data_IF_286014849253
#
_entry.id   IF_286014849253
#
_cell.length_a   1.000
_cell.length_b   1.000
_cell.length_c   1.000
_cell.angle_alpha   90.00
_cell.angle_beta   90.00
_cell.angle_gamma   90.00
#
_symmetry.space_group_name_H-M   'P 1'
#
loop_
_entity.id
_entity.type
_entity.pdbx_description
1 polymer ?
#
# COMPACT_ATOMS: atom_id res chain seq x y z
N UNK A 1 -2.01 -10.52 -15.95
CA UNK A 1 -1.88 -8.91 -15.73
C UNK A 1 -1.83 -8.51 -14.45
N UNK A 2 -0.45 -7.66 -14.36
CA UNK A 2 -0.50 -7.32 -13.01
C UNK A 2 -0.19 -5.90 -12.80
N UNK A 3 -0.95 -5.74 -11.43
CA UNK A 3 -0.99 -4.31 -11.28
C UNK A 3 0.13 -3.89 -9.73
N UNK A 4 0.89 -2.87 -9.90
CA UNK A 4 1.60 -2.23 -8.88
C UNK A 4 0.88 -1.38 -8.07
N UNK A 5 0.27 -2.01 -6.68
CA UNK A 5 -0.81 -0.55 -5.58
C UNK A 5 -0.05 -0.36 -4.50
N UNK A 6 0.22 0.66 -4.69
CA UNK A 6 1.19 1.52 -3.02
C UNK A 6 -0.27 1.94 -2.35
N UNK A 7 0.06 1.71 -1.36
CA UNK A 7 -0.98 1.81 -0.13
C UNK A 7 -0.34 2.67 1.04
N UNK A 8 -1.18 3.54 1.58
CA UNK A 8 -0.91 4.58 2.69
C UNK A 8 -0.72 3.94 3.78
N UNK A 9 0.60 3.80 4.86
CA UNK A 9 1.13 3.00 5.90
C UNK A 9 0.75 4.02 6.92
N UNK A 10 -0.12 3.86 7.95
CA UNK A 10 0.71 4.28 9.54
C UNK A 10 1.25 3.17 10.23
N UNK A 11 2.38 3.83 10.61
CA UNK A 11 2.97 3.84 11.59
C UNK A 11 3.03 4.09 13.11
N UNK A 12 2.81 3.64 14.46
CA UNK A 12 2.25 3.90 15.71
C UNK A 12 3.75 4.23 16.12
N UNK A 13 3.69 4.91 17.24
CA UNK A 13 5.19 5.86 17.55
C UNK A 13 5.95 4.70 18.27
N UNK A 14 5.80 3.31 18.11
CA UNK A 14 7.17 2.36 18.15
C UNK A 14 7.59 1.79 16.69
N UNK A 15 7.11 2.79 15.73
CA UNK A 15 7.44 2.08 14.52
C UNK A 15 7.26 0.94 14.09
N UNK A 16 5.87 0.06 14.98
CA UNK A 16 5.62 -0.82 14.29
C UNK A 16 4.06 -0.56 12.93
N UNK A 17 4.10 -1.51 12.37
CA UNK A 17 2.90 -1.67 11.37
C UNK A 17 1.45 -1.63 12.16
N UNK A 18 0.79 -0.39 12.16
CA UNK A 18 -0.50 -0.61 12.44
C UNK A 18 -1.72 -1.03 11.93
N UNK A 19 -1.06 -0.93 10.19
CA UNK A 19 -1.93 -1.23 9.79
C UNK A 19 -1.44 -2.83 8.29
N UNK A 20 -2.80 -3.28 8.21
CA UNK A 20 -2.50 -4.50 7.01
C UNK A 20 -2.77 -4.86 5.98
N UNK A 21 -1.78 -3.39 4.70
CA UNK A 21 -2.46 -3.80 3.54
C UNK A 21 -2.57 -4.67 2.85
N UNK A 22 -2.29 -5.91 3.20
CA UNK A 22 -2.83 -6.75 2.56
C UNK A 22 -4.50 -7.33 2.86
N UNK A 23 -4.73 -6.49 4.04
CA UNK A 23 -6.11 -6.89 4.18
C UNK A 23 -7.00 -5.44 3.76
N UNK A 24 -7.34 -4.80 3.38
CA UNK A 24 -7.76 -3.37 2.65
C UNK A 24 -8.06 -3.80 1.56
N UNK A 25 -7.50 -4.70 0.52
CA UNK A 25 -8.12 -5.04 -0.73
C UNK A 25 -9.09 -5.91 -0.45
N UNK A 26 -10.48 -6.29 -0.08
CA UNK A 26 -11.57 -6.90 -0.35
C UNK A 26 -11.82 -7.67 -2.09
N UNK A 27 -11.59 -8.31 -2.12
CA UNK A 27 -11.73 -8.81 -3.78
C UNK A 27 -12.78 -10.14 -3.34
N UNK A 28 -12.97 -11.04 -4.42
CA UNK A 28 -13.69 -11.92 -4.51
C UNK A 28 -12.23 -12.71 -4.71
N UNK A 29 -12.41 -14.28 -4.18
CA UNK A 29 -11.94 -15.41 -3.60
C UNK A 29 -11.44 -15.74 -5.78
N UNK A 30 -10.19 -15.88 -5.98
CA UNK A 30 -9.68 -16.29 -7.37
C UNK A 30 -10.08 -14.96 -8.28
N UNK A 31 -9.98 -13.87 -7.79
CA UNK A 31 -9.73 -12.64 -8.57
C UNK A 31 -7.93 -12.22 -8.08
N UNK A 32 -7.57 -12.01 -7.60
CA UNK A 32 -5.91 -12.23 -7.18
C UNK A 32 -5.72 -13.72 -7.13
N UNK A 33 -4.60 -14.29 -7.74
CA UNK A 33 -3.56 -14.96 -8.80
C UNK A 33 -2.41 -15.14 -7.18
N UNK A 34 -1.73 -13.98 -7.60
CA UNK A 34 -0.52 -14.17 -6.12
C UNK A 34 -0.23 -12.26 -6.07
N UNK A 35 -0.09 -12.32 -4.88
CA UNK A 35 0.15 -10.92 -4.11
C UNK A 35 1.44 -11.47 -3.42
N UNK A 36 2.75 -10.50 -4.04
CA UNK A 36 3.97 -10.40 -3.34
C UNK A 36 4.37 -8.72 -3.24
N UNK A 37 4.86 -8.61 -2.05
CA UNK A 37 5.50 -7.27 -1.50
C UNK A 37 6.20 -6.80 -2.46
N UNK A 38 6.33 -5.70 -3.07
CA UNK A 38 7.42 -5.66 -3.73
C UNK A 38 8.29 -4.53 -3.17
N UNK A 39 7.72 -3.51 -2.20
CA UNK A 39 8.48 -2.45 -1.52
C UNK A 39 8.08 -2.07 -0.21
N UNK A 40 8.68 -1.41 0.58
CA UNK A 40 7.85 -0.42 2.04
C UNK A 40 9.17 0.21 2.00
N UNK A 41 8.09 1.73 2.00
CA UNK A 41 8.96 2.90 2.46
C UNK A 41 8.64 2.86 3.80
N UNK A 42 9.06 2.72 4.98
CA UNK A 42 9.47 3.37 5.85
C UNK A 42 9.71 5.44 6.34
N UNK A 43 8.01 5.43 7.01
CA UNK A 43 8.79 6.90 7.36
C UNK A 43 10.30 7.68 7.65
N UNK A 44 10.54 8.46 7.20
CA UNK A 44 12.38 8.94 7.50
C UNK A 44 11.78 9.07 8.98
N UNK A 45 12.08 8.45 10.17
CA UNK A 45 12.45 8.76 11.34
C UNK A 45 13.60 8.89 11.87
N UNK A 46 14.09 9.85 12.98
CA UNK A 46 15.47 9.87 13.90
C UNK A 46 16.62 10.78 12.46
N UNK A 47 16.37 11.83 12.21
CA UNK A 47 17.47 12.76 12.31
C UNK A 47 17.01 14.22 12.11
N UNK A 48 16.65 14.48 13.59
CA UNK A 48 16.79 16.09 13.58
C UNK A 48 16.05 16.13 15.32
N UNK A 49 16.82 15.63 16.65
CA UNK A 49 16.48 16.00 17.92
C UNK A 49 17.30 17.39 17.78
N UNK A 50 16.58 18.34 17.68
CA UNK A 50 16.65 19.81 18.19
C UNK A 50 15.70 20.22 18.03
N UNK A 51 14.47 19.77 19.49
CA UNK A 51 13.85 20.97 20.32
C UNK A 51 12.28 21.48 19.77
N UNK A 52 11.68 20.92 20.78
CA UNK A 52 10.14 21.29 20.92
C UNK A 52 8.66 20.96 19.65
N UNK A 53 7.86 20.48 20.52
CA UNK A 53 6.88 20.96 21.24
C UNK A 53 6.34 20.09 21.62
N UNK A 54 5.90 19.56 22.96
CA UNK A 54 4.43 18.64 23.60
C UNK A 54 3.29 18.79 22.73
N UNK A 55 2.54 18.69 21.23
CA UNK A 55 1.29 18.30 21.34
C UNK A 55 1.20 17.70 19.52
N UNK A 56 2.21 16.86 19.25
CA UNK A 56 2.09 16.65 17.53
C UNK A 56 2.29 14.93 17.53
N UNK A 57 1.19 14.24 17.38
CA UNK A 57 0.78 13.22 17.72
C UNK A 57 0.83 12.94 15.81
N UNK A 58 1.78 13.13 15.56
CA UNK A 58 2.32 13.14 13.94
C UNK A 58 2.93 11.29 13.54
N UNK A 59 1.24 10.87 13.05
CA UNK A 59 1.02 9.85 12.81
C UNK A 59 2.38 9.36 11.48
N UNK A 60 3.72 8.84 11.96
CA UNK A 60 4.70 8.61 11.30
C UNK A 60 3.80 8.26 9.71
N UNK A 61 3.78 8.80 8.98
CA UNK A 61 3.51 7.88 7.19
C UNK A 61 3.82 7.43 6.12
N UNK A 62 4.52 6.40 6.62
CA UNK A 62 5.33 5.50 5.52
C UNK A 62 4.21 5.16 4.18
N UNK A 63 4.78 4.57 2.94
CA UNK A 63 4.18 3.66 2.16
C UNK A 63 4.89 2.32 1.64
N UNK A 64 3.47 1.44 1.24
CA UNK A 64 4.49 -0.04 1.49
C UNK A 64 3.39 -0.43 -0.11
N UNK A 65 3.94 -0.79 -1.14
CA UNK A 65 4.04 -1.41 -2.38
C UNK A 65 3.88 -2.63 -2.83
N UNK A 66 2.37 -3.35 -2.99
CA UNK A 66 2.57 -4.52 -3.67
C UNK A 66 2.37 -4.58 -5.27
N UNK A 67 2.77 -6.23 -5.41
CA UNK A 67 2.54 -6.39 -6.88
C UNK A 67 1.53 -7.50 -7.21
N UNK A 68 0.35 -7.34 -7.65
CA UNK A 68 -0.96 -8.20 -7.72
C UNK A 68 -0.89 -8.72 -9.31
N UNK A 69 -0.70 -10.15 -9.07
CA UNK A 69 -1.04 -10.76 -10.48
C UNK A 69 -2.89 -10.99 -10.54
N UNK A 70 -3.38 -10.23 -11.41
CA UNK A 70 -4.79 -10.78 -11.28
C UNK A 70 -5.39 -11.71 -12.96
N UNK A 71 -6.15 -12.63 -12.00
CA UNK A 71 -6.80 -13.41 -13.55
C UNK A 71 -7.58 -12.73 -14.40
N UNK A 72 -7.25 -13.63 -15.43
CA UNK A 72 -7.77 -12.67 -16.62
C UNK A 72 -9.40 -12.60 -16.82
N UNK A 73 -9.55 -11.10 -17.45
CA UNK A 73 -10.77 -10.84 -17.70
C UNK A 73 -11.36 -9.98 -15.93
N UNK A 74 -10.37 -10.24 -14.48
CA UNK A 74 -10.95 -9.37 -13.78
C UNK A 74 -9.96 -8.61 -13.10
N UNK A 75 -9.59 -7.76 -13.97
CA UNK A 75 -8.84 -6.64 -13.79
C UNK A 75 -9.74 -5.40 -13.21
N UNK A 76 -11.08 -5.29 -13.72
CA UNK A 76 -12.06 -4.29 -13.64
C UNK A 76 -12.39 -4.44 -12.02
N UNK A 77 -12.63 -6.02 -11.82
CA UNK A 77 -13.12 -5.82 -10.38
C UNK A 77 -12.18 -5.82 -9.05
N UNK A 78 -10.91 -6.30 -9.35
CA UNK A 78 -9.36 -5.44 -9.21
C UNK A 78 -9.84 -4.30 -8.59
N UNK A 79 -9.25 -3.61 -9.78
CA UNK A 79 -9.27 -1.99 -9.68
C UNK A 79 -10.77 -1.03 -9.03
N UNK A 80 -12.32 -1.86 -9.52
CA UNK A 80 -13.02 -1.39 -8.14
C UNK A 80 -12.75 -1.67 -6.68
N UNK A 81 -12.46 -2.59 -5.72
CA UNK A 81 -12.12 -2.99 -4.96
C UNK A 81 -10.48 -1.76 -4.26
N UNK A 82 -9.86 -1.82 -5.36
CA UNK A 82 -8.70 -0.51 -4.93
C UNK A 82 -9.44 0.59 -4.76
N UNK A 83 -10.30 1.03 -5.32
CA UNK A 83 -10.78 2.73 -5.39
C UNK A 83 -12.30 2.28 -4.06
N UNK A 84 -12.93 0.88 -3.95
CA UNK A 84 -13.56 1.07 -2.90
C UNK A 84 -12.55 1.20 -1.33
N UNK A 85 -11.07 0.65 -1.53
CA UNK A 85 -10.53 0.54 -0.08
C UNK A 85 -10.18 1.60 0.83
N UNK A 86 -9.84 2.81 -0.04
CA UNK A 86 -9.60 4.41 0.15
C UNK A 86 -8.32 4.53 1.20
N UNK A 87 -7.55 3.23 0.98
CA UNK A 87 -6.10 3.44 1.58
C UNK A 87 -4.96 3.21 0.61
N UNK A 88 -5.67 3.21 -0.88
CA UNK A 88 -4.85 3.40 -1.81
C UNK A 88 -4.18 4.45 -2.25
N UNK A 89 -2.88 4.78 -2.54
CA UNK A 89 -2.49 6.20 -2.72
C UNK A 89 -1.91 5.77 -3.92
N UNK A 90 -1.65 4.87 -4.96
CA UNK A 90 -1.61 5.29 -6.47
C UNK A 90 -1.49 3.76 -6.62
N UNK A 91 -1.94 3.14 -8.19
CA UNK A 91 -2.09 2.02 -8.57
C UNK A 91 -1.57 2.01 -9.88
N UNK A 92 -0.28 1.30 -10.33
CA UNK A 92 -0.61 1.20 -12.01
C UNK A 92 -0.46 -0.10 -12.68
N UNK A 93 -1.02 -0.51 -14.05
CA UNK A 93 -0.64 -1.52 -14.70
C UNK A 93 0.88 -2.03 -14.99
N UNK A 94 1.63 -2.63 -14.58
CA UNK A 94 3.07 -2.97 -14.98
C UNK A 94 3.08 -3.84 -16.00
N UNK A 95 2.27 -4.55 -16.55
CA UNK A 95 2.09 -5.83 -17.56
C UNK A 95 2.20 -4.70 -18.99
N UNK A 96 1.74 -3.64 -18.92
CA UNK A 96 1.62 -3.07 -20.33
C UNK A 96 3.09 -1.99 -20.61
N UNK A 97 3.79 -2.21 -19.21
CA UNK A 97 5.26 -1.54 -19.58
C UNK A 97 6.27 -2.57 -20.09
N UNK A 98 5.80 -2.81 -21.63
CA UNK A 98 6.70 -3.04 -22.53
C UNK A 98 7.95 -1.75 -23.45
N UNK A 99 9.07 -2.21 -22.76
CA UNK A 99 10.08 -1.56 -22.95
C UNK A 99 10.52 -1.90 -24.80
#
# INVERSE_FOLDING_TARGET
MTYRVTFRKRFNSDAEEADRPETFVRVEEGVVLTAIKAEVIDPPALHSQDTLDEDDDFESLGTETWEYEIADGRGDEFVTALENSGMVIDYENVDDVTI
#
